data_IF_404088071098
#
_entry.id   IF_404088071098
#
_cell.length_a   1.000
_cell.length_b   1.000
_cell.length_c   1.000
_cell.angle_alpha   90.00
_cell.angle_beta   90.00
_cell.angle_gamma   90.00
#
_symmetry.space_group_name_H-M   'P 1'
#
loop_
_entity.id
_entity.type
_entity.pdbx_description
1 polymer ?
#
# COMPACT_ATOMS: atom_id res chain seq x y z
N UNK A 1 45.28 6.00 -6.72
CA UNK A 1 44.59 5.59 -6.02
C UNK A 1 43.29 4.28 -6.61
N UNK A 2 43.00 3.53 -6.02
CA UNK A 2 42.30 2.72 -6.07
C UNK A 2 40.62 2.95 -5.74
N UNK A 3 40.03 3.18 -6.80
CA UNK A 3 38.54 3.42 -6.65
C UNK A 3 38.03 2.35 -5.21
N UNK A 4 37.84 3.07 -3.87
CA UNK A 4 37.01 1.97 -2.82
C UNK A 4 35.46 1.74 -3.54
N UNK A 5 35.07 0.71 -3.46
CA UNK A 5 33.80 0.29 -4.32
C UNK A 5 32.78 1.34 -3.40
N UNK A 6 31.91 1.31 -3.97
CA UNK A 6 30.76 2.08 -3.26
C UNK A 6 30.63 3.94 -2.51
N UNK A 7 32.18 4.51 -3.14
CA UNK A 7 32.36 5.77 -2.93
C UNK A 7 32.29 6.85 -4.40
N UNK A 8 31.02 7.55 -4.71
CA UNK A 8 31.12 8.59 -5.52
C UNK A 8 31.90 9.66 -5.47
N UNK A 9 32.24 9.73 -6.64
CA UNK A 9 33.04 11.40 -6.44
C UNK A 9 32.50 12.47 -6.44
N UNK A 10 33.25 13.20 -6.14
CA UNK A 10 32.09 14.70 -6.00
C UNK A 10 31.64 15.67 -8.14
N UNK A 11 32.35 14.53 -8.82
CA UNK A 11 31.98 15.01 -10.11
C UNK A 11 30.66 14.10 -10.71
N UNK A 12 30.97 13.04 -10.24
CA UNK A 12 29.55 11.70 -9.95
C UNK A 12 28.40 12.84 -9.63
N UNK A 13 28.63 12.69 -8.30
CA UNK A 13 27.41 13.10 -7.14
C UNK A 13 27.11 14.30 -8.21
N UNK A 14 27.62 15.72 -8.28
CA UNK A 14 27.40 16.24 -8.99
C UNK A 14 26.32 16.19 -10.17
N UNK A 15 26.59 15.22 -10.87
CA UNK A 15 25.93 14.95 -12.41
C UNK A 15 24.64 14.54 -11.75
N UNK A 16 24.43 13.50 -11.04
CA UNK A 16 23.51 13.05 -10.38
C UNK A 16 22.44 14.00 -9.64
N UNK A 17 23.02 14.84 -8.65
CA UNK A 17 22.07 15.75 -8.11
C UNK A 17 21.88 16.93 -9.69
N UNK A 18 22.44 17.42 -10.25
CA UNK A 18 21.93 17.97 -11.44
C UNK A 18 21.23 17.60 -12.10
N UNK A 19 21.26 16.16 -12.59
CA UNK A 19 20.08 14.91 -13.59
C UNK A 19 18.47 14.85 -12.28
N UNK A 20 18.72 14.22 -11.04
CA UNK A 20 17.85 14.60 -9.75
C UNK A 20 16.84 15.75 -9.82
N UNK A 21 17.47 16.99 -9.79
CA UNK A 21 16.73 18.21 -9.44
C UNK A 21 15.97 18.58 -10.70
N UNK A 22 16.76 18.79 -11.74
CA UNK A 22 15.82 18.46 -13.51
C UNK A 22 14.37 17.74 -13.17
N UNK A 23 14.78 16.08 -13.07
CA UNK A 23 13.41 15.19 -12.79
C UNK A 23 12.16 15.76 -11.94
N UNK A 24 12.67 16.26 -10.54
CA UNK A 24 12.11 16.15 -9.55
C UNK A 24 11.14 17.66 -10.18
N UNK A 25 11.82 18.82 -11.06
CA UNK A 25 11.45 19.94 -11.30
C UNK A 25 10.20 19.79 -12.26
N UNK A 26 10.55 18.85 -13.49
CA UNK A 26 9.68 17.99 -14.35
C UNK A 26 8.85 17.48 -14.08
N UNK A 27 8.47 16.96 -13.03
CA UNK A 27 7.47 16.38 -12.19
C UNK A 27 6.77 17.19 -11.32
N UNK A 28 7.27 18.19 -10.57
CA UNK A 28 6.58 19.26 -10.15
C UNK A 28 5.40 19.64 -11.39
N UNK A 29 5.92 20.90 -12.09
CA UNK A 29 5.42 21.06 -13.26
C UNK A 29 4.29 20.64 -13.76
N UNK A 30 4.12 19.17 -13.92
CA UNK A 30 3.26 18.56 -14.46
C UNK A 30 2.31 18.25 -13.69
N UNK A 31 2.20 18.32 -12.16
CA UNK A 31 1.40 18.38 -10.94
C UNK A 31 0.35 19.72 -10.89
N UNK A 32 1.63 20.54 -11.49
CA UNK A 32 0.60 22.31 -11.26
C UNK A 32 -0.11 22.45 -12.59
N UNK A 33 0.32 22.02 -13.98
CA UNK A 33 -0.21 21.73 -15.10
C UNK A 33 -2.24 21.80 -14.90
N UNK A 34 -2.95 22.73 -15.41
CA UNK A 34 -4.18 22.79 -15.65
C UNK A 34 -4.74 21.49 -16.15
N UNK A 35 -5.04 21.07 -15.99
CA UNK A 35 -6.16 19.62 -17.22
C UNK A 35 -7.40 19.52 -17.02
N UNK A 36 -8.35 19.14 -18.01
CA UNK A 36 -9.48 18.89 -18.24
C UNK A 36 -9.44 17.40 -17.85
N UNK A 37 -10.84 17.08 -16.79
CA UNK A 37 -11.76 15.61 -16.36
C UNK A 37 -10.87 14.71 -17.52
N UNK A 38 -11.23 15.01 -19.09
CA UNK A 38 -10.80 14.05 -20.09
C UNK A 38 -9.23 13.33 -19.62
N UNK A 39 -8.59 14.57 -19.38
CA UNK A 39 -7.27 13.90 -19.17
C UNK A 39 -6.90 12.57 -18.10
N UNK A 40 -7.76 12.63 -17.20
CA UNK A 40 -7.32 11.57 -16.33
C UNK A 40 -8.34 10.63 -16.00
N UNK A 41 -9.82 10.91 -17.24
CA UNK A 41 -10.87 9.85 -17.23
C UNK A 41 -10.56 8.99 -18.04
N UNK A 42 -10.86 7.29 -17.93
CA UNK A 42 -10.94 6.35 -18.37
C UNK A 42 -11.99 5.35 -18.39
N UNK A 43 -11.94 3.91 -18.65
CA UNK A 43 -13.05 3.10 -18.15
C UNK A 43 -12.33 1.99 -17.50
N UNK A 44 -12.83 1.60 -16.17
CA UNK A 44 -12.35 0.31 -15.61
C UNK A 44 -12.15 -0.60 -16.67
N UNK A 45 -11.24 -2.09 -16.57
CA UNK A 45 -10.83 -3.18 -16.82
C UNK A 45 -11.94 -4.24 -16.23
N UNK A 46 -12.08 -4.00 -15.35
CA UNK A 46 -13.24 -4.81 -14.37
C UNK A 46 -14.06 -3.71 -13.90
N UNK A 47 -15.22 -4.05 -13.99
CA UNK A 47 -16.19 -3.04 -12.88
C UNK A 47 -16.30 -3.51 -11.72
N UNK A 48 -15.85 -4.41 -11.11
CA UNK A 48 -15.69 -5.10 -10.07
C UNK A 48 -14.80 -4.56 -8.85
N UNK A 49 -13.35 -3.93 -9.73
CA UNK A 49 -12.44 -3.55 -9.02
C UNK A 49 -13.12 -2.08 -8.58
N UNK A 50 -12.27 -1.77 -7.31
CA UNK A 50 -12.41 -0.43 -6.79
C UNK A 50 -10.87 0.00 -7.01
N UNK A 51 -9.71 -0.01 -7.37
CA UNK A 51 -8.76 0.27 -7.81
C UNK A 51 -8.04 -0.64 -8.98
N UNK A 52 -8.04 -0.19 -9.72
CA UNK A 52 -6.98 -1.21 -10.67
C UNK A 52 -5.36 -0.51 -10.82
N UNK A 53 -4.24 -0.99 -10.76
CA UNK A 53 -3.04 -0.67 -10.80
C UNK A 53 -2.33 -1.37 -11.51
N UNK A 54 -1.76 -0.31 -12.38
CA UNK A 54 -0.81 -1.00 -13.90
C UNK A 54 0.45 -0.53 -13.62
N UNK A 55 1.91 -1.01 -13.68
CA UNK A 55 2.81 -1.11 -14.19
C UNK A 55 3.31 0.34 -13.26
N UNK A 56 3.08 0.61 -11.97
CA UNK A 56 3.32 1.77 -11.23
C UNK A 56 4.29 2.08 -10.78
N UNK A 57 5.44 3.08 -11.46
CA UNK A 57 6.38 3.28 -10.85
C UNK A 57 6.18 4.85 -10.08
N UNK A 58 7.40 4.65 -8.46
CA UNK A 58 7.50 6.03 -7.88
C UNK A 58 8.89 5.90 -7.48
N UNK A 59 9.76 6.51 -7.65
CA UNK A 59 10.78 7.33 -7.58
C UNK A 59 10.99 8.14 -6.16
N UNK A 60 12.42 8.01 -5.90
CA UNK A 60 12.92 9.27 -5.12
C UNK A 60 13.80 9.44 -5.37
N UNK A 61 14.22 10.96 -5.57
CA UNK A 61 15.19 11.59 -6.12
C UNK A 61 16.23 11.96 -5.34
N UNK A 62 17.31 11.16 -4.72
CA UNK A 62 18.17 11.61 -3.78
C UNK A 62 19.54 12.07 -4.29
N UNK A 63 20.30 12.95 -3.50
CA UNK A 63 22.11 13.04 -3.87
C UNK A 63 22.85 11.89 -4.07
N UNK A 64 22.51 10.60 -3.90
CA UNK A 64 23.13 9.51 -3.97
C UNK A 64 22.86 8.80 -5.63
N UNK A 65 21.56 9.20 -5.85
CA UNK A 65 21.03 8.30 -7.03
C UNK A 65 19.62 8.28 -7.32
N UNK A 66 18.73 7.67 -7.92
CA UNK A 66 17.28 7.81 -7.99
C UNK A 66 17.11 6.03 -7.41
N UNK A 67 16.22 6.01 -5.94
CA UNK A 67 15.81 5.07 -5.01
C UNK A 67 14.30 4.16 -6.03
N UNK A 68 14.17 3.21 -6.62
CA UNK A 68 12.93 2.81 -7.59
C UNK A 68 12.24 2.01 -6.42
N UNK A 69 11.60 3.15 -5.72
CA UNK A 69 10.71 2.10 -4.28
C UNK A 69 9.57 1.55 -4.74
N UNK A 70 9.05 2.03 -5.77
CA UNK A 70 7.74 1.11 -6.67
C UNK A 70 8.32 1.43 -7.88
N UNK A 71 8.56 -0.06 -8.65
CA UNK A 71 8.98 -0.18 -10.05
C UNK A 71 8.00 -1.24 -10.99
N UNK A 72 6.91 -1.30 -11.14
CA UNK A 72 6.47 -1.95 -12.16
C UNK A 72 5.48 -2.46 -11.48
N UNK A 73 4.59 -1.91 -10.32
CA UNK A 73 3.89 -3.20 -9.51
C UNK A 73 2.28 -3.02 -10.49
N UNK A 74 1.63 -3.97 -10.21
CA UNK A 74 0.64 -4.13 -11.23
C UNK A 74 -0.37 -5.01 -9.87
N UNK A 75 -1.49 -4.56 -9.57
CA UNK A 75 -2.65 -5.21 -9.14
C UNK A 75 -3.82 -5.13 -8.82
N UNK A 76 -4.82 -5.46 -8.99
CA UNK A 76 -6.08 -5.23 -8.32
C UNK A 76 -6.59 -4.95 -7.07
N UNK A 77 -7.78 -4.02 -6.49
CA UNK A 77 -8.42 -4.37 -5.25
C UNK A 77 -9.65 -4.01 -5.61
N UNK A 78 -10.38 -5.55 -5.45
CA UNK A 78 -12.01 -6.21 -6.21
C UNK A 78 -12.78 -5.20 -4.95
N UNK A 79 -14.19 -5.12 -5.20
CA UNK A 79 -15.27 -4.40 -4.69
C UNK A 79 -15.15 -5.51 -3.32
N UNK A 80 -15.57 -5.12 -2.32
CA UNK A 80 -16.15 -6.32 -0.88
C UNK A 80 -14.94 -7.27 -0.37
N UNK A 81 -13.60 -6.85 -1.13
CA UNK A 81 -12.69 -7.60 -0.34
C UNK A 81 -11.54 -7.33 0.22
N UNK A 82 -10.53 -8.23 0.52
CA UNK A 82 -9.46 -7.90 1.84
C UNK A 82 -8.42 -8.22 1.31
N UNK A 83 -7.48 -6.92 0.34
CA UNK A 83 -6.18 -7.50 0.06
C UNK A 83 -5.00 -7.66 1.06
N UNK A 84 -4.41 -8.61 1.20
CA UNK A 84 -3.00 -8.46 1.98
C UNK A 84 -1.52 -8.13 1.67
N UNK A 85 -1.18 -7.34 1.32
CA UNK A 85 0.03 -6.64 0.58
C UNK A 85 1.26 -7.07 1.82
N UNK A 86 2.16 -8.06 1.66
CA UNK A 86 3.23 -8.32 1.92
C UNK A 86 4.26 -8.24 1.58
N UNK A 87 5.18 -8.19 2.63
CA UNK A 87 6.90 -8.16 2.56
C UNK A 87 8.15 -7.74 3.50
N UNK A 88 9.18 -7.48 2.58
CA UNK A 88 9.87 -7.38 4.50
C UNK A 88 10.37 -5.49 4.44
N UNK A 89 10.66 -5.32 5.22
CA UNK A 89 10.59 -3.48 5.81
C UNK A 89 11.37 -2.70 4.51
N UNK A 90 10.61 -2.06 3.68
CA UNK A 90 11.47 -1.00 2.73
C UNK A 90 11.02 -1.97 1.26
N UNK A 91 10.23 -3.00 1.15
CA UNK A 91 9.95 -3.59 0.06
C UNK A 91 8.82 -2.77 -0.75
N UNK A 92 8.68 -1.19 -0.42
CA UNK A 92 7.94 -0.42 -1.24
C UNK A 92 5.90 -0.78 -0.61
N UNK A 93 5.57 -1.81 0.10
CA UNK A 93 4.16 -1.19 0.66
C UNK A 93 3.77 -0.15 0.41
N UNK A 94 3.98 0.67 2.08
CA UNK A 94 3.60 1.64 2.01
C UNK A 94 3.84 2.99 1.21
N UNK A 95 4.78 3.08 0.33
CA UNK A 95 5.17 3.87 -0.84
C UNK A 95 4.12 3.59 -1.66
N UNK A 96 3.42 2.37 -1.97
CA UNK A 96 2.46 2.10 -3.14
C UNK A 96 1.21 2.58 -2.47
N UNK A 97 0.71 2.71 -1.21
CA UNK A 97 -0.48 3.00 -0.58
C UNK A 97 -0.34 4.69 -0.49
N UNK A 98 1.01 5.25 -0.54
CA UNK A 98 1.06 6.77 -0.50
C UNK A 98 0.78 7.13 -1.59
N UNK A 99 1.50 6.01 -2.91
CA UNK A 99 0.80 6.56 -4.45
C UNK A 99 -0.37 7.03 -4.95
N UNK A 100 -1.24 6.15 -4.24
CA UNK A 100 -2.38 5.77 -3.93
C UNK A 100 -3.07 6.54 -3.73
N UNK A 101 -2.83 7.19 -2.53
CA UNK A 101 -3.14 8.44 -1.80
C UNK A 101 -2.70 9.71 -2.66
N UNK A 102 -1.82 9.70 -3.14
CA UNK A 102 -0.79 10.70 -3.73
C UNK A 102 -0.10 11.34 -2.67
N UNK A 103 -0.21 10.79 -1.72
CA UNK A 103 0.76 11.16 -0.05
C UNK A 103 2.63 11.45 -0.15
N UNK A 104 2.63 10.86 -2.05
CA UNK A 104 4.43 10.62 -2.03
C UNK A 104 4.86 12.21 -1.59
N UNK A 105 6.11 12.31 -0.12
CA UNK A 105 6.68 13.19 -0.41
C UNK A 105 7.32 14.21 -1.42
N UNK A 106 6.78 15.10 -2.22
CA UNK A 106 7.94 15.62 -2.70
C UNK A 106 8.66 16.78 -2.46
N UNK A 107 9.52 17.60 -3.05
CA UNK A 107 9.70 17.08 -4.16
C UNK A 107 10.28 16.00 -5.06
N UNK A 108 11.19 14.88 -3.87
CA UNK A 108 12.17 14.00 -4.33
C UNK A 108 11.29 12.77 -4.19
N UNK A 109 10.01 12.11 -3.84
CA UNK A 109 9.21 11.75 -4.13
C UNK A 109 7.97 11.85 -5.26
N UNK A 110 8.43 10.84 -6.97
CA UNK A 110 7.33 11.51 -7.37
C UNK A 110 6.78 10.33 -8.23
N UNK A 111 5.74 9.61 -8.64
CA UNK A 111 4.75 9.29 -9.15
C UNK A 111 5.54 9.59 -10.43
N UNK A 112 6.32 8.46 -11.50
CA UNK A 112 6.79 8.11 -12.74
C UNK A 112 6.54 7.52 -13.84
N UNK A 113 5.68 7.10 -13.43
CA UNK A 113 5.17 6.35 -14.42
C UNK A 113 4.16 5.11 -14.29
N UNK A 114 3.04 4.58 -15.18
CA UNK A 114 2.13 3.60 -14.94
C UNK A 114 0.96 4.57 -14.82
N UNK A 115 -0.74 3.54 -14.17
CA UNK A 115 -1.70 3.72 -13.89
C UNK A 115 -2.45 3.25 -12.53
N UNK A 116 -2.96 4.14 -12.04
CA UNK A 116 -4.27 3.68 -10.64
C UNK A 116 -5.53 4.39 -11.31
N UNK A 117 -6.00 3.66 -11.63
CA UNK A 117 -7.41 3.77 -11.58
C UNK A 117 -8.36 3.68 -10.81
N UNK A 118 -9.27 4.43 -10.28
CA UNK A 118 -10.39 4.79 -9.35
C UNK A 118 -11.73 4.42 -9.73
N UNK A 119 -12.34 3.54 -9.44
CA UNK A 119 -13.65 3.34 -10.06
C UNK A 119 -14.73 4.45 -9.31
N UNK A 120 -15.39 4.97 -10.27
CA UNK A 120 -16.43 6.42 -9.69
C UNK A 120 -17.91 5.46 -9.30
N UNK A 121 -18.15 4.45 -9.68
CA UNK A 121 -18.98 3.69 -9.80
C UNK A 121 -20.25 4.60 -10.72
N UNK A 122 -19.68 5.80 -11.50
CA UNK A 122 -20.69 6.65 -12.47
C UNK A 122 -20.48 5.90 -13.99
N UNK A 123 -21.48 5.94 -14.35
CA UNK A 123 -21.52 5.20 -15.94
C UNK A 123 -21.74 6.09 -17.08
N UNK A 124 -20.69 6.29 -18.15
CA UNK A 124 -20.34 6.73 -19.41
C UNK A 124 -22.21 6.36 -20.27
N UNK A 125 -21.92 7.51 -21.14
CA UNK A 125 -23.07 7.24 -22.16
C UNK A 125 -23.23 5.54 -22.78
N UNK A 126 -22.40 4.75 -22.72
CA UNK A 126 -21.80 3.17 -23.59
C UNK A 126 -22.55 2.70 -22.34
N UNK A 127 -22.86 3.02 -20.45
CA UNK A 127 -23.29 2.02 -19.59
C UNK A 127 -21.42 1.46 -19.29
N UNK A 128 -20.42 1.60 -19.58
CA UNK A 128 -18.83 1.14 -18.96
C UNK A 128 -19.15 2.18 -17.65
N UNK A 129 -18.20 1.85 -16.46
CA UNK A 129 -18.06 2.46 -15.40
C UNK A 129 -16.87 3.76 -15.84
N UNK A 130 -17.06 4.89 -15.20
CA UNK A 130 -16.08 5.83 -15.34
C UNK A 130 -14.88 5.32 -14.36
N UNK A 131 -13.55 5.37 -14.67
CA UNK A 131 -12.91 5.56 -14.23
C UNK A 131 -11.81 6.95 -13.84
N UNK A 132 -11.51 7.23 -12.62
CA UNK A 132 -10.36 7.91 -12.72
C UNK A 132 -8.92 7.91 -12.48
N UNK A 133 -7.95 7.98 -12.98
CA UNK A 133 -6.43 7.85 -13.20
C UNK A 133 -5.61 8.93 -12.19
N UNK A 134 -5.44 8.16 -10.76
CA UNK A 134 -4.99 8.99 -9.71
C UNK A 134 -3.86 9.32 -9.60
N UNK A 135 -2.91 8.35 -10.62
CA UNK A 135 -1.61 9.46 -11.12
C UNK A 135 -1.06 10.45 -11.99
N UNK A 136 -2.42 10.75 -12.37
CA UNK A 136 -2.67 11.79 -13.79
C UNK A 136 -3.71 12.99 -12.69
N UNK A 137 -4.34 12.71 -12.05
CA UNK A 137 -5.38 12.86 -11.26
C UNK A 137 -4.59 14.92 -10.96
N UNK A 138 -5.03 16.32 -10.85
CA UNK A 138 -4.51 17.20 -9.98
C UNK A 138 -5.24 16.85 -8.55
N UNK A 139 -4.06 17.04 -7.94
CA UNK A 139 -4.37 17.72 -6.18
C UNK A 139 -5.44 18.37 -5.80
N UNK A 140 -5.80 19.32 -6.52
CA UNK A 140 -7.56 19.74 -6.12
C UNK A 140 -8.76 18.66 -6.37
N UNK A 141 -8.78 17.81 -7.62
CA UNK A 141 -9.97 16.73 -7.50
C UNK A 141 -9.46 15.49 -6.80
N UNK A 142 -8.02 15.18 -6.64
CA UNK A 142 -7.64 14.27 -4.89
C UNK A 142 -8.24 14.71 -3.80
N UNK A 143 -8.14 15.93 -3.61
CA UNK A 143 -8.97 16.18 -2.33
C UNK A 143 -10.51 16.02 -2.43
N UNK A 144 -11.02 15.58 -3.38
CA UNK A 144 -12.63 15.23 -3.02
C UNK A 144 -12.81 13.71 -3.21
N UNK A 145 -11.86 12.68 -3.63
CA UNK A 145 -11.82 11.45 -2.96
C UNK A 145 -10.85 11.19 -2.18
N UNK A 146 -10.08 11.59 -1.37
CA UNK A 146 -8.86 11.60 -0.33
C UNK A 146 -9.71 11.65 1.20
N UNK A 147 -10.23 11.21 1.78
CA UNK A 147 -11.13 11.13 3.23
C UNK A 147 -12.39 10.60 2.75
N UNK A 148 -12.75 10.90 1.78
CA UNK A 148 -14.46 10.46 1.13
C UNK A 148 -14.55 9.04 1.03
N UNK A 149 -14.01 8.60 -0.53
CA UNK A 149 -13.95 7.63 -0.95
C UNK A 149 -12.96 6.41 -1.19
N UNK A 150 -11.50 7.17 -0.52
CA UNK A 150 -10.59 6.41 -0.42
C UNK A 150 -10.14 7.23 1.20
N UNK A 151 -9.91 5.78 1.87
CA UNK A 151 -9.34 6.53 3.49
C UNK A 151 -7.91 5.62 3.77
N UNK A 152 -7.03 5.85 4.72
CA UNK A 152 -6.21 5.50 4.85
C UNK A 152 -6.01 5.81 6.91
N UNK A 153 -5.97 4.22 7.23
CA UNK A 153 -5.42 4.18 8.93
C UNK A 153 -3.76 4.53 8.53
N UNK A 154 -2.99 5.16 8.91
CA UNK A 154 -1.81 5.16 9.07
C UNK A 154 -1.20 4.40 10.40
N UNK A 155 0.52 3.97 10.05
CA UNK A 155 0.80 3.19 10.68
C UNK A 155 1.24 3.69 12.43
N UNK A 156 1.56 5.02 12.48
CA UNK A 156 1.31 5.29 14.01
C UNK A 156 0.39 5.77 14.48
N UNK A 157 -0.68 6.50 15.56
CA UNK A 157 -1.64 6.47 15.94
C UNK A 157 -1.77 8.34 16.86
N UNK A 158 -0.15 7.74 16.88
CA UNK A 158 0.07 9.50 17.61
C UNK A 158 0.85 10.16 17.03
N UNK A 159 1.09 10.30 16.00
CA UNK A 159 1.60 11.06 14.84
C UNK A 159 0.51 11.59 13.92
N UNK A 160 -0.87 10.72 13.50
CA UNK A 160 -2.11 10.72 13.20
C UNK A 160 -2.75 11.56 13.63
N UNK A 161 -3.00 11.90 14.98
CA UNK A 161 -3.95 12.65 15.39
C UNK A 161 -3.33 14.02 16.37
N UNK A 162 -3.96 14.93 15.64
CA UNK A 162 -3.38 16.15 15.94
C UNK A 162 -3.34 16.75 17.33
N UNK A 163 -2.38 16.79 18.36
CA UNK A 163 -3.19 16.74 20.08
C UNK A 163 -3.82 17.73 20.75
N UNK A 164 -3.67 18.78 19.58
CA UNK A 164 -4.15 20.23 20.03
C UNK A 164 -5.78 20.60 19.97
N UNK A 165 -6.09 19.85 19.23
CA UNK A 165 -7.51 19.77 18.93
C UNK A 165 -8.50 18.19 19.08
N UNK A 166 -9.85 18.69 20.22
CA UNK A 166 -10.43 17.02 20.11
C UNK A 166 -10.31 16.33 19.30
N UNK A 167 -11.38 15.18 19.60
CA UNK A 167 -11.35 14.11 18.65
C UNK A 167 -12.40 14.04 17.79
N UNK A 168 -13.60 14.78 18.65
CA UNK A 168 -14.84 15.20 18.34
C UNK A 168 -14.93 16.47 16.75
N UNK A 169 -13.81 17.65 16.83
CA UNK A 169 -13.22 18.62 16.07
C UNK A 169 -12.89 17.99 15.01
N UNK A 170 -11.98 16.73 14.78
CA UNK A 170 -10.98 16.36 13.82
C UNK A 170 -12.14 15.39 13.02
N UNK A 171 -13.02 14.61 13.97
CA UNK A 171 -14.06 13.73 13.23
C UNK A 171 -14.82 14.65 12.32
N UNK A 172 -15.56 15.85 12.99
CA UNK A 172 -16.49 16.68 12.44
C UNK A 172 -16.07 17.24 11.41
N UNK A 173 -14.55 17.50 11.24
CA UNK A 173 -14.07 18.13 9.65
C UNK A 173 -14.10 17.57 8.71
N UNK A 174 -13.90 16.17 9.03
CA UNK A 174 -14.70 15.41 7.61
C UNK A 174 -15.91 15.28 7.16
N UNK A 175 -16.85 15.73 7.94
CA UNK A 175 -18.38 16.24 7.60
C UNK A 175 -18.37 17.53 6.59
N UNK A 176 -17.59 18.62 7.50
CA UNK A 176 -17.33 19.95 6.99
C UNK A 176 -16.66 19.80 5.52
N UNK A 177 -15.94 19.23 5.31
CA UNK A 177 -14.83 19.16 4.31
C UNK A 177 -15.73 18.66 2.73
N UNK A 178 -16.12 17.30 3.18
CA UNK A 178 -16.65 16.36 2.16
C UNK A 178 -18.64 16.78 1.86
N UNK A 179 -18.93 17.03 2.86
CA UNK A 179 -20.54 17.38 2.98
C UNK A 179 -20.50 19.01 3.63
N UNK A 180 -20.36 19.89 2.65
CA UNK A 180 -20.62 21.41 3.01
C UNK A 180 -22.16 21.72 3.82
N UNK A 181 -22.80 20.63 3.40
CA UNK A 181 -24.32 21.37 3.85
C UNK A 181 -24.67 21.03 5.11
N UNK A 182 -23.94 20.00 5.65
CA UNK A 182 -23.98 19.48 7.10
C UNK A 182 -24.06 20.51 8.24
N UNK A 183 -24.82 20.50 9.08
CA UNK A 183 -25.07 21.43 10.28
C UNK A 183 -23.96 20.74 11.28
N UNK A 184 -23.69 21.91 12.80
CA UNK A 184 -22.90 21.21 13.76
C UNK A 184 -23.57 20.37 14.43
N UNK A 185 -24.61 20.00 14.61
CA UNK A 185 -25.42 19.03 14.85
C UNK A 185 -25.51 18.24 14.37
N UNK A 186 -25.50 18.21 13.63
CA UNK A 186 -25.68 16.60 12.42
C UNK A 186 -23.71 16.29 11.96
N UNK A 187 -23.27 16.91 12.37
CA UNK A 187 -21.46 16.72 11.97
C UNK A 187 -21.69 15.84 13.50
N UNK A 188 -22.21 16.36 15.25
CA UNK A 188 -21.57 16.21 15.87
C UNK A 188 -22.01 14.35 16.27
N UNK A 189 -23.53 14.73 15.69
CA UNK A 189 -24.42 13.27 15.78
C UNK A 189 -23.69 11.74 14.92
N UNK A 190 -23.17 12.14 13.82
CA UNK A 190 -22.65 11.39 12.96
C UNK A 190 -21.21 11.13 13.65
N UNK A 191 -20.34 11.69 14.27
CA UNK A 191 -19.65 11.54 14.94
C UNK A 191 -19.70 10.72 16.16
N UNK A 192 -20.12 11.12 16.62
CA UNK A 192 -20.84 9.97 18.40
C UNK A 192 -20.80 9.04 17.59
N UNK A 193 -22.07 8.56 16.52
CA UNK A 193 -22.35 7.19 15.66
C UNK A 193 -20.73 6.41 15.04
N UNK A 194 -19.98 7.47 15.03
CA UNK A 194 -18.65 6.35 14.07
C UNK A 194 -18.04 5.98 15.43
N UNK A 195 -18.12 6.87 16.45
CA UNK A 195 -17.37 6.42 17.66
C UNK A 195 -17.80 5.42 18.10
N UNK A 196 -19.29 4.84 18.52
CA UNK A 196 -20.38 4.07 19.08
C UNK A 196 -19.78 2.35 17.96
N UNK A 197 -19.91 2.95 16.69
CA UNK A 197 -19.52 1.79 15.65
C UNK A 197 -17.80 0.98 15.79
N UNK A 198 -16.86 1.59 16.15
CA UNK A 198 -15.54 1.32 16.22
C UNK A 198 -15.40 0.94 17.46
N UNK A 199 -16.85 0.58 18.52
CA UNK A 199 -16.70 0.26 19.75
C UNK A 199 -16.28 1.34 21.07
N UNK A 200 -16.04 2.24 21.00
CA UNK A 200 -15.71 3.19 21.93
C UNK A 200 -16.55 3.48 22.57
N UNK A 201 -16.23 2.89 24.43
CA UNK A 201 -17.01 3.38 25.32
C UNK A 201 -17.11 4.85 26.06
N UNK A 202 -18.40 5.26 26.25
CA UNK A 202 -18.48 6.70 26.13
C UNK A 202 -18.49 7.56 25.09
N UNK A 203 -18.93 7.14 24.30
CA UNK A 203 -18.44 8.11 22.84
C UNK A 203 -18.58 9.60 22.94
N UNK A 204 -19.61 10.46 23.70
CA UNK A 204 -19.95 11.62 23.84
C UNK A 204 -18.72 12.22 24.73
N UNK A 205 -17.98 11.57 25.72
CA UNK A 205 -17.25 12.16 26.73
C UNK A 205 -15.83 11.89 25.83
N UNK A 206 -15.62 11.11 24.51
CA UNK A 206 -14.16 10.81 24.04
C UNK A 206 -14.15 11.84 22.94
N UNK A 207 -15.83 11.77 22.56
CA UNK A 207 -15.73 13.29 21.41
C UNK A 207 -15.28 14.75 21.87
N UNK A 208 -15.45 15.25 23.23
CA UNK A 208 -14.78 16.11 23.51
C UNK A 208 -13.15 16.00 24.16
N UNK A 209 -12.60 14.66 24.64
CA UNK A 209 -11.60 14.42 24.67
C UNK A 209 -10.78 14.99 23.79
N UNK A 210 -9.47 15.37 24.41
CA UNK A 210 -7.85 15.64 23.45
C UNK A 210 -7.21 13.74 23.51
N UNK A 211 -6.34 13.41 21.64
CA UNK A 211 -5.39 12.20 22.04
C UNK A 211 -4.76 12.17 22.93
N UNK A 212 -3.84 12.53 23.28
CA UNK A 212 -2.93 12.55 24.64
C UNK A 212 -3.78 11.94 25.97
N UNK A 213 -5.34 12.08 26.30
CA UNK A 213 -6.13 11.50 27.16
C UNK A 213 -6.82 10.00 27.29
N UNK A 214 -6.22 9.82 25.80
CA UNK A 214 -6.56 8.81 25.21
C UNK A 214 -5.93 7.01 25.25
N UNK A 215 -5.78 6.02 25.68
CA UNK A 215 -5.10 4.83 25.51
C UNK A 215 -4.53 4.38 24.01
N UNK A 216 -3.37 4.00 23.60
CA UNK A 216 -2.72 3.32 22.18
C UNK A 216 -4.41 2.70 21.47
N UNK A 217 -5.08 1.82 21.83
CA UNK A 217 -6.02 1.39 21.36
C UNK A 217 -6.95 2.22 21.23
N UNK A 218 -7.28 3.24 22.13
CA UNK A 218 -8.66 3.96 21.58
C UNK A 218 -8.64 5.07 20.70
N UNK A 219 -7.24 5.23 20.81
CA UNK A 219 -6.94 6.72 19.85
C UNK A 219 -6.76 5.49 18.47
N UNK A 220 -6.24 4.46 18.35
CA UNK A 220 -6.85 3.37 16.65
C UNK A 220 -7.60 3.09 16.82
N UNK A 221 -9.07 2.88 17.43
CA UNK A 221 -10.06 3.12 16.88
C UNK A 221 -11.03 4.42 16.44
N UNK A 222 -10.38 5.33 16.60
CA UNK A 222 -10.51 7.12 16.65
C UNK A 222 -10.35 6.94 15.28
N UNK A 223 -9.04 6.60 15.42
CA UNK A 223 -8.38 6.49 13.73
C UNK A 223 -9.00 5.93 12.77
N UNK A 224 -9.45 4.16 13.23
CA UNK A 224 -10.36 3.78 12.40
C UNK A 224 -11.96 5.09 12.32
N UNK A 225 -12.79 5.46 13.04
CA UNK A 225 -13.81 6.28 13.22
C UNK A 225 -13.54 7.17 12.18
N UNK A 226 -12.45 7.89 12.14
CA UNK A 226 -12.48 8.77 11.16
C UNK A 226 -12.35 8.49 9.66
N UNK A 227 -11.19 7.31 9.41
CA UNK A 227 -11.40 6.33 8.34
C UNK A 227 -12.99 6.20 7.65
N UNK A 228 -13.80 5.51 8.51
CA UNK A 228 -14.94 5.71 8.27
C UNK A 228 -16.09 6.82 7.87
N UNK A 229 -15.67 7.85 8.96
CA UNK A 229 -16.68 8.96 8.49
C UNK A 229 -17.19 9.37 7.21
N UNK A 230 -16.56 9.38 6.04
CA UNK A 230 -16.66 9.81 4.94
C UNK A 230 -17.59 8.00 3.79
N UNK A 231 -18.14 7.74 4.39
CA UNK A 231 -18.19 5.95 4.02
C UNK A 231 -17.34 5.92 2.97
N UNK A 232 -16.45 4.97 3.01
CA UNK A 232 -15.43 4.89 1.95
C UNK A 232 -15.60 3.73 1.36
N UNK A 233 -15.22 3.66 -0.11
CA UNK A 233 -15.03 2.39 -1.45
C UNK A 233 -14.05 1.40 -1.09
N UNK A 234 -12.65 2.15 -0.29
CA UNK A 234 -11.53 1.87 -0.52
C UNK A 234 -11.35 2.17 1.11
N UNK A 235 -10.41 1.22 2.51
CA UNK A 235 -9.67 1.85 3.15
C UNK A 235 -7.95 1.45 3.03
N UNK A 236 -7.44 2.13 2.91
CA UNK A 236 -5.90 1.28 3.00
C UNK A 236 -5.30 1.65 4.50
N UNK A 237 -4.86 0.27 4.96
CA UNK A 237 -4.68 -0.10 6.31
C UNK A 237 -3.14 0.10 6.44
N UNK A 238 -2.52 0.71 6.93
CA UNK A 238 -0.66 0.08 6.42
C UNK A 238 0.06 0.19 7.76
N UNK A 239 -0.25 -0.97 8.02
CA UNK A 239 0.26 -1.77 9.37
C UNK A 239 -0.37 -0.92 10.83
N UNK A 240 -1.66 -1.15 10.91
CA UNK A 240 -3.13 -0.67 11.30
C UNK A 240 -2.59 -1.14 13.09
N UNK A 241 -1.85 -2.45 13.11
CA UNK A 241 -1.60 -2.91 14.92
C UNK A 241 0.31 -2.51 15.39
N UNK A 242 0.83 -1.99 14.55
CA UNK A 242 1.67 -1.81 14.69
C UNK A 242 1.50 -0.95 16.15
N UNK A 243 2.73 -1.76 17.38
CA UNK A 243 2.53 -1.08 18.81
C UNK A 243 1.94 -1.14 19.46
N UNK A 244 0.92 -2.26 19.35
CA UNK A 244 -0.35 -2.63 20.16
C UNK A 244 -0.02 -3.73 20.70
N UNK A 245 -0.42 -3.65 22.05
CA UNK A 245 -0.66 -5.15 22.39
C UNK A 245 -1.23 -6.67 21.70
N UNK A 246 -1.46 -7.68 22.14
CA UNK A 246 -1.69 -8.94 21.15
C UNK A 246 -3.00 -8.87 21.14
N UNK A 247 -3.27 -8.42 22.23
CA UNK A 247 -5.13 -8.63 22.78
C UNK A 247 -6.36 -7.60 21.92
N UNK A 248 -5.37 -5.89 22.13
CA UNK A 248 -5.38 -5.40 20.80
C UNK A 248 -5.79 -5.08 19.70
N UNK A 249 -4.55 -5.80 19.29
CA UNK A 249 -4.03 -5.94 18.05
C UNK A 249 -5.25 -6.74 17.15
N UNK A 250 -5.60 -8.43 17.82
CA UNK A 250 -7.09 -9.03 17.44
C UNK A 250 -8.34 -8.60 17.38
N UNK A 251 -8.42 -7.57 18.44
CA UNK A 251 -9.74 -6.98 18.55
C UNK A 251 -9.63 -5.52 17.45
N UNK A 252 -8.82 -5.03 16.66
CA UNK A 252 -8.68 -3.95 16.04
C UNK A 252 -8.89 -4.90 14.44
N UNK A 253 -8.36 -5.91 14.54
CA UNK A 253 -8.48 -6.48 13.14
C UNK A 253 -9.80 -7.26 13.45
N UNK A 254 -10.32 -8.00 13.88
CA UNK A 254 -11.73 -8.37 14.30
C UNK A 254 -12.86 -6.81 13.85
N UNK A 255 -12.41 -5.88 14.63
CA UNK A 255 -13.21 -4.58 13.96
C UNK A 255 -13.18 -4.60 12.19
N UNK A 256 -11.81 -4.62 11.79
CA UNK A 256 -11.62 -4.23 10.31
C UNK A 256 -12.90 -5.00 9.53
N UNK A 257 -12.40 -6.18 10.06
CA UNK A 257 -13.29 -7.43 9.04
C UNK A 257 -14.89 -7.26 9.37
N UNK A 258 -14.92 -6.65 10.74
CA UNK A 258 -16.79 -6.61 10.58
C UNK A 258 -17.30 -5.62 10.14
N UNK A 259 -16.44 -4.42 10.01
CA UNK A 259 -16.82 -3.14 9.26
C UNK A 259 -16.90 -3.52 7.39
N UNK A 260 -15.67 -4.38 7.27
CA UNK A 260 -15.65 -4.78 5.87
C UNK A 260 -17.16 -5.59 5.72
N UNK A 261 -17.07 -5.96 6.26
CA UNK A 261 -19.03 -6.92 6.31
C UNK A 261 -20.27 -6.34 6.36
N UNK A 262 -20.20 -5.28 6.78
CA UNK A 262 -21.20 -4.03 6.72
C UNK A 262 -21.42 -3.01 6.09
N UNK A 263 -19.61 -2.39 6.15
CA UNK A 263 -20.07 -1.42 4.42
C UNK A 263 -20.29 -1.83 3.30
N UNK A 264 -19.51 -2.92 3.33
CA UNK A 264 -19.12 -3.61 1.82
C UNK A 264 -17.45 -2.41 1.13
N UNK A 265 -16.59 -2.22 2.12
CA UNK A 265 -15.93 -1.27 1.57
C UNK A 265 -15.08 -2.40 0.80
N UNK A 266 -14.04 -2.13 0.26
CA UNK A 266 -12.80 -2.92 0.10
C UNK A 266 -11.67 -2.35 1.30
N UNK A 267 -10.59 -3.62 1.73
CA UNK A 267 -9.83 -3.11 2.75
C UNK A 267 -8.05 -3.33 1.96
N UNK A 268 -7.19 -2.43 1.69
CA UNK A 268 -5.82 -2.90 1.59
C UNK A 268 -5.23 -2.75 2.73
N UNK A 269 -4.92 -4.32 3.26
CA UNK A 269 -4.33 -4.53 4.63
C UNK A 269 -2.99 -4.60 4.46
N UNK A 270 -1.75 -3.58 4.49
CA UNK A 270 -0.35 -4.00 4.50
C UNK A 270 0.15 -4.17 6.02
N UNK A 271 0.87 -5.30 6.07
CA UNK A 271 1.27 -5.62 7.20
C UNK A 271 2.50 -6.69 7.25
N UNK A 272 3.83 -6.84 7.73
CA UNK A 272 4.45 -7.84 7.48
C UNK A 272 4.54 -8.88 8.08
N UNK A 273 3.02 -8.98 8.78
CA UNK A 273 2.81 -10.49 10.01
C UNK A 273 1.69 -11.86 8.88
N UNK A 274 2.18 -12.39 8.49
CA UNK A 274 2.20 -13.29 7.44
C UNK A 274 0.57 -14.22 8.11
N UNK A 275 0.53 -14.16 9.44
CA UNK A 275 -0.74 -15.12 10.17
C UNK A 275 -2.03 -13.71 10.14
N UNK A 276 -1.36 -12.76 10.33
CA UNK A 276 -2.58 -11.68 10.28
C UNK A 276 -3.74 -11.76 8.92
N UNK A 277 -2.54 -11.85 7.57
CA UNK A 277 -2.91 -11.97 6.04
C UNK A 277 -3.36 -13.20 6.01
N UNK A 278 -3.03 -14.29 6.67
CA UNK A 278 -4.28 -15.96 6.72
C UNK A 278 -5.03 -15.62 7.00
N UNK A 279 -5.65 -15.27 8.17
CA UNK A 279 -6.91 -15.18 8.59
C UNK A 279 -7.43 -13.39 7.99
N UNK A 280 -7.34 -12.79 7.89
CA UNK A 280 -8.06 -11.88 7.47
C UNK A 280 -8.35 -11.60 5.45
N UNK A 281 -7.24 -12.05 5.11
CA UNK A 281 -7.01 -11.55 3.30
C UNK A 281 -8.08 -12.53 2.78
N UNK A 282 -8.46 -12.15 1.41
CA UNK A 282 -9.07 -12.78 0.20
C UNK A 282 -7.63 -13.51 -0.54
N UNK A 283 -7.32 -12.26 -0.87
CA UNK A 283 -6.05 -12.14 -1.62
C UNK A 283 -4.84 -11.76 -1.37
N UNK A 284 -3.74 -12.41 -1.48
CA UNK A 284 -2.52 -11.91 -1.25
C UNK A 284 -1.32 -11.13 -2.31
N UNK A 285 -0.77 -10.28 -1.99
CA UNK A 285 0.36 -9.50 -2.96
C UNK A 285 1.53 -9.89 -2.29
N UNK A 286 2.12 -10.20 -2.77
CA UNK A 286 4.13 -10.42 -2.10
C UNK A 286 4.83 -9.48 -3.05
N UNK A 287 5.55 -8.51 -1.91
CA UNK A 287 6.38 -7.71 -2.58
C UNK A 287 8.43 -7.52 -2.13
N UNK A 288 8.96 -7.84 -3.13
CA UNK A 288 10.20 -7.56 -2.88
C UNK A 288 10.68 -6.51 -3.40
N UNK A 289 11.64 -5.33 -3.22
CA UNK A 289 12.58 -4.87 -3.51
C UNK A 289 11.56 -3.94 -4.75
N UNK A 290 10.37 -3.06 -4.34
CA UNK A 290 9.65 -2.36 -5.44
C UNK A 290 8.57 -3.21 -6.28
N UNK A 291 9.03 -4.58 -6.52
CA UNK A 291 8.08 -5.73 -7.22
C UNK A 291 7.00 -6.13 -6.52
N UNK A 292 5.90 -6.97 -7.43
CA UNK A 292 5.44 -8.07 -7.20
C UNK A 292 5.96 -9.49 -7.37
N UNK A 293 6.10 -9.96 -7.09
CA UNK A 293 6.62 -11.42 -7.17
C UNK A 293 6.05 -12.22 -7.36
N UNK A 294 4.87 -12.81 -5.75
CA UNK A 294 3.97 -13.32 -6.04
C UNK A 294 2.63 -12.60 -6.15
N UNK A 295 1.41 -12.86 -6.08
CA UNK A 295 0.17 -12.81 -6.15
C UNK A 295 -1.20 -14.11 -6.46
N UNK A 296 -1.98 -14.33 -5.65
CA UNK A 296 -2.94 -15.05 -5.62
C UNK A 296 -3.95 -14.52 -4.58
N UNK A 297 -4.78 -15.91 -4.44
CA UNK A 297 -5.64 -16.17 -3.45
C UNK A 297 -4.81 -16.53 -2.27
N UNK A 298 -5.53 -16.35 -0.62
CA UNK A 298 -4.83 -16.62 0.20
C UNK A 298 -3.91 -18.41 0.56
N UNK A 299 -5.04 -19.20 -0.59
CA UNK A 299 -4.94 -20.26 0.42
C UNK A 299 -4.30 -20.78 -1.03
N UNK A 300 -3.69 -20.32 -2.01
CA UNK A 300 -2.85 -20.23 -3.31
C UNK A 300 -1.54 -20.45 -2.47
N UNK A 301 -1.39 -18.77 -2.15
CA UNK A 301 0.00 -18.50 -1.90
C UNK A 301 0.16 -19.00 -0.61
N UNK A 302 -0.43 -19.20 0.37
CA UNK A 302 -0.12 -20.33 1.59
C UNK A 302 -0.22 -21.96 1.43
N UNK A 303 -0.58 -22.14 0.82
CA UNK A 303 -0.20 -23.47 0.48
C UNK A 303 0.22 -24.43 -0.78
N UNK A 304 0.47 -23.26 -1.32
CA UNK A 304 1.90 -23.27 -2.55
C UNK A 304 2.23 -22.60 -2.97
N UNK A 305 3.19 -22.14 -2.01
CA UNK A 305 4.02 -20.25 -2.22
C UNK A 305 5.07 -21.17 -3.42
N UNK A 306 4.98 -20.50 -4.49
CA UNK A 306 5.91 -20.38 -5.87
C UNK A 306 7.37 -19.83 -6.01
N UNK A 307 7.02 -18.60 -5.21
CA UNK A 307 8.30 -17.58 -5.37
C UNK A 307 9.38 -18.15 -4.15
N UNK A 308 10.53 -18.63 -4.29
CA UNK A 308 11.87 -18.77 -3.37
C UNK A 308 11.15 -17.76 -1.85
N UNK A 309 11.78 -16.35 -2.28
CA UNK A 309 11.55 -15.35 -1.23
C UNK A 309 10.02 -16.10 0.02
N UNK A 310 8.73 -16.06 -1.07
CA UNK A 310 7.35 -16.16 -0.44
C UNK A 310 7.91 -17.58 0.38
N UNK A 311 8.12 -18.40 0.29
CA UNK A 311 8.46 -20.08 0.47
C UNK A 311 9.47 -19.44 1.91
N UNK A 312 10.13 -18.70 1.75
CA UNK A 312 11.59 -18.30 3.08
C UNK A 312 10.33 -17.27 4.17
N UNK A 313 9.59 -16.57 3.38
CA UNK A 313 8.93 -15.43 4.31
C UNK A 313 8.30 -16.65 5.21
N UNK A 314 7.50 -17.27 4.49
CA UNK A 314 6.70 -18.59 5.40
C UNK A 314 7.18 -19.36 6.75
N UNK A 315 8.72 -20.07 6.09
CA UNK A 315 9.54 -20.64 7.24
C UNK A 315 10.03 -19.92 8.49
N UNK A 316 10.17 -18.31 7.68
CA UNK A 316 10.61 -17.44 9.17
C UNK A 316 9.83 -17.70 10.54
N UNK A 317 8.50 -17.97 10.03
CA UNK A 317 7.71 -17.61 11.07
C UNK A 317 7.75 -19.00 11.95
N UNK A 318 7.87 -18.73 13.37
CA UNK A 318 7.75 -20.05 14.31
C UNK A 318 5.91 -20.80 14.17
N UNK A 319 6.40 -22.13 13.98
CA UNK A 319 4.96 -22.88 14.27
C UNK A 319 5.16 -22.95 15.53
N UNK A 320 3.85 -22.89 16.24
CA UNK A 320 2.89 -23.48 17.22
C UNK A 320 4.08 -25.12 17.61
N UNK A 321 3.90 -26.13 16.69
CA UNK A 321 4.84 -27.02 17.08
C UNK A 321 6.43 -27.21 16.70
N UNK A 322 6.70 -26.65 16.49
CA UNK A 322 8.61 -26.30 15.68
C UNK A 322 9.10 -26.50 17.36
N UNK A 323 10.14 -27.41 17.01
CA UNK A 323 11.08 -27.83 18.02
C UNK A 323 11.86 -26.79 19.13
N UNK A 324 11.51 -26.36 19.95
CA UNK A 324 12.24 -24.87 20.37
C UNK A 324 13.64 -25.30 20.57
N UNK A 325 14.46 -26.16 20.06
CA UNK A 325 15.44 -26.11 20.14
C UNK A 325 16.39 -25.93 18.70
N UNK A 326 15.52 -25.78 17.65
CA UNK A 326 16.20 -25.31 16.25
C UNK A 326 15.87 -23.75 16.37
N UNK A 327 17.46 -23.37 15.52
CA UNK A 327 17.34 -21.57 15.25
C UNK A 327 15.92 -21.61 14.34
N UNK A 328 15.47 -20.35 14.25
CA UNK A 328 14.59 -19.77 13.50
C UNK A 328 15.13 -19.94 11.68
N UNK A 329 14.04 -20.22 11.67
CA UNK A 329 15.33 -19.80 9.68
C UNK A 329 15.06 -18.45 9.39
N UNK A 330 16.30 -17.97 9.18
CA UNK A 330 15.69 -16.70 8.52
C UNK A 330 16.66 -16.37 6.83
N UNK A 331 15.64 -15.93 5.78
CA UNK A 331 15.99 -15.57 4.70
C UNK A 331 17.77 -14.79 4.81
N UNK A 332 18.77 -15.68 4.11
CA UNK A 332 20.32 -15.11 4.65
C UNK A 332 20.60 -13.92 3.37
N UNK A 333 21.57 -13.25 3.95
CA UNK A 333 22.15 -12.18 3.34
C UNK A 333 21.12 -11.14 3.56
N UNK A 334 20.92 -9.67 2.74
CA UNK A 334 20.04 -8.69 3.32
C UNK A 334 19.64 -8.46 2.04
N UNK A 335 18.35 -7.13 1.94
CA UNK A 335 17.97 -6.51 1.02
C UNK A 335 18.40 -5.78 0.35
N UNK A 336 18.32 -5.88 -1.29
CA UNK A 336 19.54 -5.50 -1.66
C UNK A 336 19.45 -3.43 -2.11
N UNK A 337 20.48 -3.09 -2.17
CA UNK A 337 20.26 -1.25 -2.26
C UNK A 337 19.30 -0.91 -3.47
N UNK A 338 17.99 -0.63 -2.86
CA UNK A 338 17.42 0.79 -4.12
C UNK A 338 17.81 1.68 -5.23
N UNK A 339 19.15 1.21 -4.93
CA UNK A 339 19.72 3.09 -5.61
C UNK A 339 20.12 2.33 -6.90
N UNK A 340 19.95 2.94 -8.02
CA UNK A 340 20.10 2.38 -9.42
C UNK A 340 20.26 0.58 -9.54
N UNK A 341 19.25 0.02 -9.13
CA UNK A 341 19.40 -1.09 -8.83
C UNK A 341 19.28 -2.09 -11.03
N UNK A 342 20.26 -3.11 -11.18
CA UNK A 342 20.18 -3.75 -12.22
C UNK A 342 18.79 -4.18 -12.64
N UNK A 343 18.30 -4.18 -13.81
CA UNK A 343 17.56 -4.90 -14.73
C UNK A 343 17.59 -6.90 -14.39
N UNK A 344 17.37 -7.30 -13.49
CA UNK A 344 17.65 -8.62 -13.25
C UNK A 344 16.80 -9.09 -12.12
N UNK A 345 16.70 -10.48 -11.74
CA UNK A 345 16.38 -10.56 -10.77
C UNK A 345 16.74 -10.23 -9.69
N UNK A 346 15.57 -8.96 -8.77
CA UNK A 346 16.20 -8.46 -7.38
C UNK A 346 16.39 -9.34 -6.13
N UNK A 347 15.74 -10.86 -6.10
CA UNK A 347 16.11 -11.53 -5.32
C UNK A 347 17.44 -12.84 -5.60
N UNK A 348 18.12 -13.18 -6.90
CA UNK A 348 18.66 -13.62 -7.06
C UNK A 348 20.48 -14.01 -5.82
N UNK A 349 20.31 -12.61 -5.58
CA UNK A 349 21.58 -13.00 -4.31
C UNK A 349 21.27 -13.50 -2.99
N UNK A 350 19.82 -14.01 -2.92
CA UNK A 350 19.74 -14.35 -1.40
C UNK A 350 18.96 -15.96 -1.97
N UNK A 351 18.90 -15.97 -3.49
CA UNK A 351 17.55 -17.54 -3.98
C UNK A 351 18.13 -18.32 -3.58
N UNK A 352 18.12 -19.59 -2.69
CA UNK A 352 18.73 -20.53 -3.04
C UNK A 352 18.65 -21.69 -4.11
N UNK A 353 17.72 -21.50 -5.28
CA UNK A 353 17.04 -22.05 -6.60
C UNK A 353 17.67 -21.12 -7.78
N UNK A 354 18.81 -19.85 -7.62
CA UNK A 354 19.15 -19.41 -8.18
C UNK A 354 19.41 -20.01 -9.22
N UNK A 355 19.47 -19.57 -10.86
CA UNK A 355 19.78 -20.20 -12.09
C UNK A 355 20.09 -18.86 -12.68
N UNK A 356 21.46 -19.32 -14.02
CA UNK A 356 22.01 -18.34 -15.16
C UNK A 356 20.85 -17.23 -15.40
N UNK A 357 19.81 -17.53 -15.68
CA UNK A 357 18.61 -16.96 -16.57
C UNK A 357 18.15 -15.68 -15.36
N UNK A 358 18.72 -15.80 -14.10
CA UNK A 358 18.01 -14.87 -13.10
C UNK A 358 19.30 -13.64 -13.09
N UNK A 359 20.72 -13.94 -13.53
CA UNK A 359 21.35 -12.65 -14.14
C UNK A 359 21.12 -11.71 -15.22
N UNK A 360 20.42 -12.31 -16.10
CA UNK A 360 19.51 -11.54 -17.11
C UNK A 360 18.71 -10.43 -16.99
N UNK A 361 17.48 -10.26 -17.69
CA UNK A 361 16.34 -9.26 -17.33
C UNK A 361 16.03 -9.59 -15.89
N UNK A 362 14.78 -8.70 -15.64
CA UNK A 362 14.09 -9.53 -14.64
C UNK A 362 13.17 -10.12 -15.17
N UNK A 363 12.51 -11.26 -14.53
CA UNK A 363 11.86 -12.58 -14.51
C UNK A 363 10.01 -11.45 -15.41
N UNK A 364 9.64 -12.56 -15.88
CA UNK A 364 8.46 -12.15 -16.49
C UNK A 364 6.69 -12.62 -15.54
N UNK A 365 6.13 -11.88 -15.40
CA UNK A 365 4.83 -12.06 -14.73
C UNK A 365 4.25 -13.64 -15.19
N UNK A 366 4.18 -14.91 -14.49
CA UNK A 366 3.45 -16.07 -15.07
C UNK A 366 2.67 -16.54 -14.25
N UNK A 367 1.19 -16.48 -14.99
CA UNK A 367 0.21 -17.08 -14.41
C UNK A 367 0.38 -19.17 -14.22
N UNK A 368 0.49 -19.46 -13.38
CA UNK A 368 0.04 -20.72 -13.44
C UNK A 368 -1.27 -21.07 -13.03
N UNK A 369 -2.33 -20.24 -12.47
CA UNK A 369 -3.39 -20.57 -12.25
C UNK A 369 -4.24 -19.19 -12.59
N UNK A 370 -5.58 -19.47 -13.13
CA UNK A 370 -6.46 -17.61 -13.27
C UNK A 370 -6.35 -16.89 -12.12
N UNK A 371 -5.69 -17.27 -10.90
CA UNK A 371 -5.46 -15.96 -9.68
C UNK A 371 -4.25 -16.27 -9.73
N UNK A 372 -3.45 -16.94 -9.61
CA UNK A 372 -2.16 -17.40 -8.73
C UNK A 372 -0.84 -17.06 -9.89
N UNK A 373 -0.55 -15.73 -9.92
CA UNK A 373 1.05 -15.14 -10.48
C UNK A 373 2.27 -15.54 -9.77
N UNK A 374 3.32 -15.71 -10.64
CA UNK A 374 4.98 -15.84 -9.98
C UNK A 374 5.91 -14.63 -11.30
N UNK A 375 6.55 -14.15 -10.46
CA UNK A 375 7.45 -13.77 -11.22
C UNK A 375 9.20 -14.32 -10.90
N UNK A 376 9.20 -15.31 -11.73
CA UNK A 376 10.48 -16.22 -11.32
C UNK A 376 10.67 -16.96 -12.63
N UNK A 377 12.11 -17.16 -12.75
CA UNK A 377 12.11 -18.11 -13.89
C UNK A 377 12.03 -19.61 -13.74
N UNK A 378 11.68 -20.05 -12.61
CA UNK A 378 11.77 -21.74 -12.05
C UNK A 378 10.37 -21.88 -13.07
N UNK A 379 9.43 -20.79 -13.19
CA UNK A 379 7.96 -21.39 -13.61
C UNK A 379 7.80 -20.65 -15.24
N UNK A 380 8.74 -20.11 -15.84
CA UNK A 380 8.81 -19.83 -17.04
C UNK A 380 8.59 -21.12 -18.15
N UNK A 381 7.80 -21.18 -18.88
CA UNK A 381 7.52 -22.39 -19.89
C UNK A 381 8.56 -22.27 -21.05
N UNK A 382 9.28 -21.15 -21.34
CA UNK A 382 10.31 -21.35 -22.33
C UNK A 382 11.77 -21.63 -22.19
N UNK A 383 12.03 -21.72 -20.93
CA UNK A 383 12.93 -22.61 -20.51
C UNK A 383 13.10 -23.91 -20.10
N UNK A 384 12.25 -24.55 -20.79
CA UNK A 384 12.28 -26.43 -20.36
C UNK A 384 12.70 -27.24 -21.42
N UNK A 385 12.84 -27.01 -23.16
CA UNK A 385 13.26 -27.15 -24.06
C UNK A 385 15.18 -26.71 -24.31
N UNK A 386 16.02 -26.62 -23.31
CA UNK A 386 17.43 -26.31 -23.21
C UNK A 386 17.90 -26.82 -21.60
N UNK A 387 17.92 -27.86 -21.25
CA UNK A 387 18.80 -28.61 -20.51
C UNK A 387 19.56 -29.74 -21.03
#
# INVERSE_FOLDING_TARGET
>A
MAKKEGYLTLKESRKIIKHNVKQMRYYERLKKKKVDVSYYSGKMKDPNNVIEIENLETNFFTDNGTVKSVNGVSFSIPKSKIIGVVGESGCGKSVTSLSIMQLVQAPQGQIVGGSIRFNTDEKDADGDNISYDIAKMPMKDMCKIRGKDITMIFQEPMTSLNPVFTIGYQLDEVMFIHYPETTKEQAKAHSIEMLNQVGISMPERVYNSYPHELSGGMRQRVMIAMALAGNPKLIIADEPTTALDVTIQAQILELLKDIQKRSGCAIMLITHDLGVIAEMADEVVVMYAGRVIEKGTVREVFHNPLHPYTIGLQKSKPLINSNTNEPLYSIPGQVPNPINMPDTCFFRGRCNKCIKKCSGKYPSEVYVSDTHMVACYLYDKEGKENE
#
